data_IF_892301277753
#
_entry.id   IF_892301277753
#
_cell.length_a   1.000
_cell.length_b   1.000
_cell.length_c   1.000
_cell.angle_alpha   90.00
_cell.angle_beta   90.00
_cell.angle_gamma   90.00
#
_symmetry.space_group_name_H-M   'P 1'
#
loop_
_entity.id
_entity.type
_entity.pdbx_description
1 polymer ?
#
# COMPACT_ATOMS: atom_id res chain seq x y z
N UNK A 1 17.35 7.24 -1.46
CA UNK A 1 16.06 7.53 -1.04
C UNK A 1 14.85 7.71 -1.79
N UNK A 2 13.90 7.19 -2.06
CA UNK A 2 12.86 6.44 -2.76
C UNK A 2 11.37 5.73 -2.05
N UNK A 3 10.54 6.96 -2.34
CA UNK A 3 8.61 6.63 -1.80
C UNK A 3 8.64 4.85 -2.08
N UNK A 4 7.38 4.36 -1.24
CA UNK A 4 7.46 3.07 -1.54
C UNK A 4 6.69 2.84 -3.01
N UNK A 5 6.90 1.19 -3.37
CA UNK A 5 6.17 0.89 -4.68
C UNK A 5 4.76 0.60 -4.61
N UNK A 6 4.09 1.04 -5.85
CA UNK A 6 2.61 0.29 -5.77
C UNK A 6 2.34 -1.18 -5.35
N UNK A 7 1.58 -1.59 -4.73
CA UNK A 7 1.10 -3.11 -4.56
C UNK A 7 0.72 -3.64 -6.28
N UNK A 8 0.92 -4.90 -6.70
CA UNK A 8 0.19 -5.37 -7.89
C UNK A 8 -0.95 -5.59 -7.67
N UNK A 9 -1.64 -5.34 -8.53
CA UNK A 9 -3.54 -5.65 -8.56
C UNK A 9 -3.59 -7.28 -8.81
N UNK A 10 -4.57 -7.70 -8.48
CA UNK A 10 -5.50 -8.77 -8.87
C UNK A 10 -6.14 -8.96 -10.04
N UNK A 11 -6.48 -9.82 -10.89
CA UNK A 11 -7.28 -10.32 -11.55
C UNK A 11 -8.69 -10.19 -11.89
N UNK A 12 -9.42 -11.02 -11.89
CA UNK A 12 -10.68 -11.79 -11.88
C UNK A 12 -10.65 -12.34 -10.85
N UNK A 13 -9.59 -12.88 -9.98
CA UNK A 13 -9.37 -13.43 -8.50
C UNK A 13 -8.07 -13.08 -7.99
N UNK A 14 -7.90 -13.63 -6.68
CA UNK A 14 -6.99 -13.29 -6.14
C UNK A 14 -6.47 -11.78 -5.33
N UNK A 15 -5.97 -11.54 -4.15
CA UNK A 15 -5.84 -10.74 -3.24
C UNK A 15 -4.54 -9.88 -4.38
N UNK A 16 -4.95 -8.61 -3.59
CA UNK A 16 -3.63 -7.03 -4.18
C UNK A 16 -2.87 -7.99 -3.09
N UNK A 17 -1.73 -7.05 -4.02
CA UNK A 17 -0.27 -6.93 -3.27
C UNK A 17 0.09 -5.93 -2.73
N UNK A 18 0.73 -6.20 -1.42
CA UNK A 18 1.12 -4.91 -0.43
C UNK A 18 1.65 -3.85 -1.01
N UNK A 19 1.71 -2.64 -0.44
CA UNK A 19 2.41 -1.44 -1.10
C UNK A 19 3.97 -1.80 -0.39
N UNK A 20 4.88 -1.50 -1.37
CA UNK A 20 6.10 -1.37 -0.60
C UNK A 20 6.32 -0.10 0.55
N UNK A 21 7.18 -0.60 1.17
CA UNK A 21 7.30 0.73 2.42
C UNK A 21 8.57 2.04 1.83
N UNK A 22 8.46 3.18 2.18
CA UNK A 22 9.60 4.13 1.61
C UNK A 22 11.11 3.74 2.25
N UNK A 23 11.87 4.06 1.89
CA UNK A 23 13.11 4.23 2.47
C UNK A 23 13.20 5.06 3.58
N UNK A 24 14.43 5.33 4.14
CA UNK A 24 14.81 6.10 5.08
C UNK A 24 14.62 7.63 4.73
N UNK A 25 14.61 8.79 4.85
CA UNK A 25 14.14 10.60 4.54
C UNK A 25 14.39 11.44 5.37
N UNK A 26 15.00 11.94 5.15
CA UNK A 26 15.33 13.41 5.84
C UNK A 26 13.57 14.32 5.91
N UNK A 27 13.17 14.10 4.87
CA UNK A 27 11.83 15.21 4.67
C UNK A 27 10.71 14.60 4.35
N UNK A 28 10.46 12.77 5.11
CA UNK A 28 9.40 12.35 4.90
C UNK A 28 9.29 12.02 2.93
N UNK A 29 8.91 10.47 3.22
CA UNK A 29 8.53 9.99 1.73
C UNK A 29 7.11 9.03 2.16
N UNK A 30 6.41 8.70 0.78
CA UNK A 30 5.78 8.14 1.10
C UNK A 30 5.29 6.80 1.13
N UNK A 31 4.87 6.04 1.71
CA UNK A 31 4.99 4.39 1.68
C UNK A 31 3.84 4.04 0.02
N UNK A 32 3.86 2.97 -0.49
CA UNK A 32 3.28 2.64 -1.73
C UNK A 32 1.93 2.44 -1.30
N UNK A 33 0.84 2.61 -2.29
CA UNK A 33 -0.80 2.30 -1.86
C UNK A 33 -0.50 0.57 -2.15
N UNK A 34 -0.98 -0.37 -1.71
CA UNK A 34 -1.40 -1.36 -1.85
C UNK A 34 -2.83 -1.52 -3.22
N UNK A 35 -1.94 -2.74 -3.29
CA UNK A 35 -2.89 -3.51 -4.99
C UNK A 35 -3.94 -3.87 -4.78
N UNK A 36 -5.01 -3.63 -5.98
CA UNK A 36 -6.35 -4.35 -6.03
C UNK A 36 -6.37 -5.64 -5.80
N UNK A 37 -7.43 -6.28 -5.09
CA UNK A 37 -7.99 -7.75 -5.10
C UNK A 37 -8.78 -7.67 -6.44
N UNK A 38 -8.78 -8.77 -6.65
CA UNK A 38 -9.31 -9.54 -8.41
C UNK A 38 -10.81 -9.30 -8.05
N UNK A 39 -11.48 -8.78 -9.17
CA UNK A 39 -12.71 -8.39 -9.62
C UNK A 39 -13.74 -8.96 -8.70
N UNK A 40 -13.79 -10.47 -8.86
CA UNK A 40 -14.98 -11.00 -8.21
C UNK A 40 -14.62 -10.92 -6.89
N UNK A 41 -13.18 -11.81 -6.23
CA UNK A 41 -13.01 -12.48 -5.48
C UNK A 41 -11.49 -12.31 -4.98
N UNK A 42 -11.40 -11.21 -3.74
CA UNK A 42 -10.38 -10.72 -3.39
C UNK A 42 -10.30 -10.18 -2.89
N UNK A 43 -9.15 -9.44 -1.54
CA UNK A 43 -9.23 -8.60 -1.19
C UNK A 43 -7.83 -7.85 -1.49
N UNK A 44 -8.16 -6.48 -1.13
CA UNK A 44 -7.36 -5.12 -1.37
C UNK A 44 -5.74 -5.28 -0.21
N UNK A 45 -4.79 -5.59 -1.53
CA UNK A 45 -3.44 -5.16 -0.10
C UNK A 45 -3.34 -4.07 0.43
N UNK A 46 -3.10 -4.29 1.86
CA UNK A 46 -1.86 -3.39 2.67
C UNK A 46 -1.54 -2.45 2.12
N UNK A 47 -1.53 -1.18 2.32
CA UNK A 47 -0.59 0.26 1.97
C UNK A 47 0.72 -0.33 2.91
N UNK A 48 1.84 0.21 1.93
CA UNK A 48 3.01 0.63 2.69
C UNK A 48 3.67 1.06 3.55
N UNK A 49 4.76 1.16 4.64
CA UNK A 49 4.75 1.84 5.88
C UNK A 49 5.78 3.91 4.89
N UNK A 50 4.81 4.77 5.61
CA UNK A 50 5.90 5.61 5.03
C UNK A 50 7.00 6.06 5.67
N UNK A 51 7.82 6.67 5.54
CA UNK A 51 9.97 6.46 5.66
C UNK A 51 9.96 7.12 7.00
N UNK A 52 11.00 6.50 8.09
CA UNK A 52 11.03 6.38 9.19
C UNK A 52 12.20 7.51 9.04
N UNK A 53 12.61 8.49 9.94
CA UNK A 53 13.70 9.40 10.39
C UNK A 53 13.32 10.95 9.42
N UNK A 54 13.78 11.89 10.24
CA UNK A 54 14.25 13.04 9.14
C UNK A 54 13.71 13.70 10.48
N UNK A 55 13.24 15.07 10.45
CA UNK A 55 12.61 15.89 11.08
C UNK A 55 10.73 15.93 10.73
N UNK A 56 10.30 14.95 10.00
CA UNK A 56 9.32 15.03 9.36
C UNK A 56 9.13 13.81 8.93
N UNK A 57 8.01 12.52 9.63
CA UNK A 57 7.93 11.51 9.00
C UNK A 57 7.30 11.40 7.51
N UNK A 58 7.30 10.17 6.72
CA UNK A 58 6.70 9.96 5.64
C UNK A 58 5.13 9.30 5.68
N UNK A 59 4.19 9.95 5.22
CA UNK A 59 3.13 9.33 5.46
C UNK A 59 2.46 7.45 4.73
N UNK A 60 2.00 6.89 5.69
CA UNK A 60 1.30 5.64 4.81
C UNK A 60 0.88 5.97 3.76
N UNK A 61 0.80 4.67 3.08
CA UNK A 61 0.71 4.32 1.83
C UNK A 61 -1.16 4.15 1.88
N UNK A 62 -2.10 4.49 0.86
CA UNK A 62 -3.37 3.92 1.04
C UNK A 62 -3.51 2.19 1.05
N UNK A 63 -4.66 1.92 1.59
CA UNK A 63 -5.03 0.05 1.27
C UNK A 63 -5.84 0.29 0.11
N UNK A 64 -5.64 -0.96 -0.41
CA UNK A 64 -5.91 -1.40 -1.72
C UNK A 64 -7.73 -1.86 -1.93
N UNK A 65 -8.66 -1.73 -3.00
CA UNK A 65 -9.49 -1.75 -2.98
C UNK A 65 -9.76 -2.99 -3.34
N UNK A 66 -11.06 -3.63 -2.24
CA UNK A 66 -11.31 -5.03 -2.26
C UNK A 66 -12.19 -5.61 -3.94
N UNK A 67 -12.09 -6.77 -4.37
CA UNK A 67 -13.44 -7.05 -5.35
C UNK A 67 -14.69 -7.19 -4.94
N UNK A 68 -15.36 -7.47 -5.56
CA UNK A 68 -17.17 -7.55 -5.42
C UNK A 68 -17.65 -8.24 -3.62
N UNK A 69 -16.64 -9.10 -3.42
CA UNK A 69 -16.58 -10.30 -2.66
C UNK A 69 -16.05 -10.08 -1.11
N UNK A 70 -15.25 -9.19 -2.29
CA UNK A 70 -13.68 -8.89 -1.13
C UNK A 70 -13.69 -7.78 0.05
N UNK A 71 -13.02 -7.57 0.60
CA UNK A 71 -12.84 -6.41 1.46
C UNK A 71 -11.49 -5.55 1.40
N UNK A 72 -11.44 -4.22 1.51
CA UNK A 72 -10.51 -3.33 1.38
C UNK A 72 -9.12 -3.56 2.35
N UNK A 73 -8.31 -3.35 1.83
CA UNK A 73 -6.88 -3.50 2.26
C UNK A 73 -6.37 -2.50 3.68
N UNK A 74 -5.84 -2.49 4.60
CA UNK A 74 -5.52 -1.46 5.28
C UNK A 74 -4.78 -0.35 4.95
N UNK A 75 -5.04 0.67 5.88
CA UNK A 75 -3.40 1.96 5.09
C UNK A 75 -2.36 1.09 5.90
N UNK A 76 -1.41 2.08 5.22
CA UNK A 76 0.19 1.85 5.93
C UNK A 76 0.66 2.80 7.29
N UNK A 77 0.93 2.15 8.27
CA UNK A 77 1.81 3.48 9.19
C UNK A 77 2.85 4.78 8.13
N UNK A 78 2.49 5.79 9.45
CA UNK A 78 2.91 7.02 8.95
C UNK A 78 3.94 7.46 10.12
#
# INVERSE_FOLDING_TARGET
NKAGGAGGAAGLFGNGGAGGSAGISATGMSGGAGGAGGFLFGNGGAGGAGSVGGTIGGVGGAGGMGGLFGTGGSGGVG
#
